data_IF_131441173186
#
_entry.id   IF_131441173186
#
_cell.length_a   1.000
_cell.length_b   1.000
_cell.length_c   1.000
_cell.angle_alpha   90.00
_cell.angle_beta   90.00
_cell.angle_gamma   90.00
#
_symmetry.space_group_name_H-M   'P 1'
#
loop_
_entity.id
_entity.type
_entity.pdbx_description
1 polymer ?
#
# COMPACT_ATOMS: atom_id res chain seq x y z
N UNK A 1 -2.66 -2.90 -9.75
CA UNK A 1 -2.17 -3.44 -7.74
C UNK A 1 -3.58 -3.76 -7.61
N UNK A 2 -3.76 -4.69 -6.66
CA UNK A 2 -4.13 -5.51 -5.53
C UNK A 2 -4.23 -4.90 -4.09
N UNK A 3 -4.82 -4.37 -3.46
CA UNK A 3 -4.03 -3.92 -2.19
C UNK A 3 -5.58 -5.21 -0.85
N UNK A 4 -4.59 -5.87 -0.02
CA UNK A 4 -5.16 -6.61 0.60
C UNK A 4 -5.41 -6.10 2.24
N UNK A 5 -6.71 -6.27 2.51
CA UNK A 5 -6.93 -5.09 3.98
C UNK A 5 -7.71 -6.28 5.50
N UNK A 6 -7.05 -6.65 6.28
CA UNK A 6 -8.31 -7.16 7.26
C UNK A 6 -9.11 -6.31 7.90
N UNK A 7 -8.89 -4.96 8.10
CA UNK A 7 -9.63 -3.95 8.36
C UNK A 7 -10.91 -3.42 7.54
N UNK A 8 -10.61 -3.59 6.30
CA UNK A 8 -11.37 -2.60 5.52
C UNK A 8 -10.92 -1.97 4.59
N UNK A 9 -11.37 -2.00 3.66
CA UNK A 9 -10.83 -0.99 2.26
C UNK A 9 -11.94 0.13 2.31
N UNK A 10 -11.51 1.35 2.54
CA UNK A 10 -12.32 2.32 3.23
C UNK A 10 -13.11 2.88 1.88
N UNK A 11 -14.29 2.01 1.14
CA UNK A 11 -15.26 3.62 0.82
C UNK A 11 -16.11 4.01 1.39
N UNK A 12 -16.06 3.20 2.94
CA UNK A 12 -16.70 3.91 3.83
C UNK A 12 -16.29 4.14 5.42
N UNK A 13 -16.10 4.90 5.79
CA UNK A 13 -15.26 5.24 7.48
C UNK A 13 -16.18 4.55 8.27
N UNK A 14 -15.17 4.00 9.43
CA UNK A 14 -15.53 3.66 10.72
C UNK A 14 -16.58 2.39 10.85
N UNK A 15 -16.27 1.65 9.81
CA UNK A 15 -16.99 0.29 10.27
C UNK A 15 -15.78 -0.80 9.82
N UNK A 16 -14.90 -1.47 11.07
CA UNK A 16 -14.30 -2.51 10.74
C UNK A 16 -14.67 -3.92 9.72
N UNK A 17 -14.09 -4.47 9.09
CA UNK A 17 -14.73 -5.35 8.05
C UNK A 17 -14.23 -6.59 9.45
N UNK A 18 -15.16 -8.29 9.30
CA UNK A 18 -15.15 -8.96 9.61
C UNK A 18 -14.56 -10.32 8.67
N UNK A 19 -14.03 -9.98 7.48
CA UNK A 19 -13.92 -10.37 6.34
C UNK A 19 -12.44 -9.70 5.52
N UNK A 20 -11.51 -10.22 5.24
CA UNK A 20 -10.54 -9.69 4.59
C UNK A 20 -11.17 -9.13 3.32
N UNK A 21 -10.87 -7.91 3.28
CA UNK A 21 -11.59 -7.06 1.80
C UNK A 21 -9.80 -6.69 0.73
N UNK A 22 -10.30 -6.89 -0.38
CA UNK A 22 -9.83 -6.79 -1.66
C UNK A 22 -9.96 -5.34 -2.48
N UNK A 23 -9.05 -4.56 -3.27
CA UNK A 23 -9.74 -3.97 -3.99
C UNK A 23 -8.39 -3.69 -5.19
N UNK A 24 -8.99 -3.30 -6.41
CA UNK A 24 -7.90 -2.78 -7.49
C UNK A 24 -7.23 -1.49 -7.30
N UNK A 25 -6.61 -1.18 -7.32
CA UNK A 25 -5.84 0.56 -6.98
C UNK A 25 -4.74 0.56 -7.94
N UNK A 26 -4.64 1.75 -8.75
CA UNK A 26 -3.78 2.36 -9.65
C UNK A 26 -2.92 2.94 -8.67
N UNK A 27 -1.54 2.83 -9.36
CA UNK A 27 -0.43 2.99 -9.11
C UNK A 27 -0.35 4.43 -9.59
N UNK A 28 0.65 5.36 -8.93
CA UNK A 28 1.06 6.90 -8.87
C UNK A 28 2.46 7.16 -9.16
N UNK A 29 3.25 8.04 -10.17
CA UNK A 29 4.26 8.03 -10.22
C UNK A 29 4.79 8.74 -8.66
N UNK A 30 5.79 8.78 -8.50
CA UNK A 30 6.36 9.40 -7.28
C UNK A 30 6.57 10.85 -7.29
N UNK A 31 6.23 11.31 -8.62
CA UNK A 31 5.90 13.40 -8.33
C UNK A 31 4.34 13.54 -8.14
N UNK A 32 3.31 12.45 -8.47
CA UNK A 32 2.21 12.80 -8.22
C UNK A 32 1.77 12.05 -6.95
N UNK A 33 2.28 11.37 -6.14
CA UNK A 33 2.78 10.86 -4.71
C UNK A 33 3.44 12.46 -4.46
N UNK A 34 4.05 12.77 -4.41
CA UNK A 34 4.81 14.06 -3.51
C UNK A 34 3.37 15.51 -3.76
N UNK A 35 2.79 15.04 -4.75
CA UNK A 35 1.47 16.24 -4.27
C UNK A 35 0.63 16.27 -2.89
N UNK A 36 0.77 14.70 -2.74
CA UNK A 36 -0.15 14.48 -1.41
C UNK A 36 0.92 14.35 -0.22
N UNK A 37 1.57 13.81 -0.39
CA UNK A 37 2.75 13.89 1.11
C UNK A 37 3.92 14.28 0.99
N UNK A 38 4.96 15.10 -0.05
CA UNK A 38 5.19 16.29 0.15
C UNK A 38 6.60 15.18 0.45
N UNK A 39 7.47 16.18 1.07
CA UNK A 39 8.93 14.97 1.80
C UNK A 39 9.17 13.77 2.01
N UNK A 40 7.61 13.69 2.46
CA UNK A 40 7.78 12.15 3.15
C UNK A 40 8.26 11.05 2.09
N UNK A 41 8.12 11.55 0.78
CA UNK A 41 8.00 10.75 -0.80
C UNK A 41 9.42 10.28 -1.10
N UNK A 42 10.14 9.45 -0.57
CA UNK A 42 12.00 8.76 -1.00
C UNK A 42 11.95 7.96 -1.64
N UNK A 43 12.86 7.40 -2.52
CA UNK A 43 12.64 6.27 -3.06
C UNK A 43 12.17 4.89 -2.56
N UNK A 44 12.14 4.90 -1.62
CA UNK A 44 11.68 3.71 -0.45
C UNK A 44 10.60 3.71 -0.25
N UNK A 45 9.97 4.85 -1.12
CA UNK A 45 8.35 4.79 -1.03
C UNK A 45 7.32 4.43 -2.03
N UNK A 46 6.34 3.44 -2.10
CA UNK A 46 5.41 3.75 -3.19
C UNK A 46 4.11 4.27 -3.19
N UNK A 47 3.38 4.45 -4.06
CA UNK A 47 2.09 4.99 -3.50
C UNK A 47 0.90 4.46 -4.45
N UNK A 48 -0.11 3.92 -4.05
CA UNK A 48 -1.00 3.57 -5.01
C UNK A 48 -2.75 4.05 -4.20
N UNK A 49 -3.89 4.00 -5.03
CA UNK A 49 -4.66 4.60 -4.51
C UNK A 49 -5.26 5.74 -4.90
N UNK A 50 -6.47 6.24 -3.99
CA UNK A 50 -6.62 7.60 -4.31
C UNK A 50 -8.01 7.70 -5.19
N UNK A 51 -8.62 7.22 -5.63
CA UNK A 51 -9.48 6.95 -6.79
C UNK A 51 -10.67 6.31 -5.89
N UNK A 52 -11.27 6.65 -5.29
CA UNK A 52 -12.77 5.93 -3.61
C UNK A 52 -12.62 5.11 -3.08
N UNK A 53 -11.09 4.84 -3.08
CA UNK A 53 -10.57 3.63 -2.50
C UNK A 53 -9.04 4.12 -1.50
N UNK A 54 -9.18 3.83 -0.34
CA UNK A 54 -7.71 3.62 0.40
C UNK A 54 -7.80 2.60 1.33
N UNK A 55 -6.49 1.84 2.18
CA UNK A 55 -6.29 1.28 3.12
C UNK A 55 -6.43 2.25 4.34
N UNK A 56 -6.81 1.88 4.90
CA UNK A 56 -7.14 2.52 6.64
C UNK A 56 -6.12 1.80 7.79
N UNK A 57 -6.62 2.42 9.33
CA UNK A 57 -6.31 1.73 10.52
C UNK A 57 -6.30 -0.05 10.48
N UNK A 58 -5.00 -0.44 10.70
CA UNK A 58 -5.45 -2.10 10.94
C UNK A 58 -5.10 -2.35 9.70
N UNK A 59 -4.60 -1.79 8.74
CA UNK A 59 -4.02 -2.62 7.46
C UNK A 59 -2.36 -2.10 7.18
N UNK A 60 -2.16 -1.77 8.39
CA UNK A 60 -0.33 -1.67 8.59
C UNK A 60 0.76 -2.47 8.52
N UNK A 61 1.39 -2.58 7.55
CA UNK A 61 2.25 -4.20 7.53
C UNK A 61 1.29 -5.32 6.13
N UNK A 62 0.29 -4.38 5.62
CA UNK A 62 -0.95 -5.37 4.43
C UNK A 62 0.19 -5.68 3.32
N UNK A 63 -0.17 -5.68 2.60
CA UNK A 63 0.18 -5.98 1.06
C UNK A 63 -0.07 -5.77 -0.10
N UNK A 64 0.54 -5.04 -0.60
CA UNK A 64 0.38 -4.84 -1.87
C UNK A 64 0.69 -5.59 -3.33
N UNK A 65 0.39 -6.00 -4.16
CA UNK A 65 0.70 -6.79 -5.24
C UNK A 65 0.20 -6.74 -6.62
N UNK A 66 0.99 -7.25 -7.01
CA UNK A 66 0.59 -6.80 -8.70
C UNK A 66 0.56 -8.58 -9.62
N UNK A 67 -0.32 -8.94 -10.64
CA UNK A 67 0.34 -9.88 -11.46
C UNK A 67 0.68 -9.81 -12.34
N UNK A 68 1.61 -10.61 -12.55
CA UNK A 68 2.76 -10.62 -13.81
C UNK A 68 2.83 -12.24 -14.09
N UNK A 69 2.85 -12.41 -15.13
CA UNK A 69 3.16 -13.93 -15.95
C UNK A 69 2.55 -14.92 -14.94
N UNK A 70 0.96 -14.63 -14.84
CA UNK A 70 -0.12 -15.32 -13.86
C UNK A 70 0.25 -15.62 -12.57
N UNK A 71 1.41 -14.80 -12.23
CA UNK A 71 2.08 -14.71 -10.35
C UNK A 71 1.43 -13.37 -9.96
N UNK A 72 1.64 -13.25 -8.61
CA UNK A 72 1.07 -12.32 -8.01
C UNK A 72 2.17 -12.28 -7.20
N UNK A 73 2.61 -11.04 -7.42
CA UNK A 73 3.84 -10.74 -6.64
C UNK A 73 3.96 -9.38 -5.76
N UNK A 74 4.24 -9.72 -4.66
CA UNK A 74 4.43 -8.42 -3.58
C UNK A 74 5.47 -7.16 -4.08
N UNK A 75 4.86 -5.87 -4.32
CA UNK A 75 5.73 -5.07 -4.34
C UNK A 75 5.54 -4.07 -3.45
N UNK A 76 4.96 -3.81 -2.52
CA UNK A 76 4.93 -2.93 -1.41
C UNK A 76 4.25 -3.46 -0.27
N UNK A 77 4.33 -2.98 0.94
CA UNK A 77 3.74 -3.11 2.54
C UNK A 77 3.20 -1.89 2.65
N UNK A 78 1.82 -1.81 3.31
CA UNK A 78 1.25 -0.34 3.56
C UNK A 78 1.78 0.34 4.81
N UNK A 79 2.22 1.52 4.95
CA UNK A 79 3.21 1.67 5.59
C UNK A 79 2.26 3.49 6.41
N UNK A 80 1.71 3.87 6.00
CA UNK A 80 1.02 5.65 6.39
C UNK A 80 -0.26 5.83 5.21
N UNK A 81 -0.85 5.98 5.55
CA UNK A 81 -2.54 6.52 4.85
C UNK A 81 -2.74 8.25 5.76
N UNK A 82 -3.53 8.19 4.87
CA UNK A 82 -3.87 9.95 4.88
C UNK A 82 -4.94 9.85 6.34
N UNK A 83 -5.47 11.11 7.18
CA UNK A 83 -6.47 11.16 8.16
C UNK A 83 -7.61 10.65 7.85
N UNK A 84 -7.96 9.91 8.62
CA UNK A 84 -9.30 9.98 8.61
C UNK A 84 -9.87 8.75 7.18
N UNK A 85 -8.64 7.44 7.32
CA UNK A 85 -8.74 6.63 5.78
C UNK A 85 -9.44 7.09 4.26
N UNK A 86 -8.97 8.57 4.33
CA UNK A 86 -9.45 9.43 3.05
C UNK A 86 -9.20 8.62 1.94
N UNK A 87 -10.49 8.57 0.98
CA UNK A 87 -10.04 7.83 -0.39
C UNK A 87 -9.97 8.47 -1.39
N UNK A 88 -9.61 9.94 -1.37
CA UNK A 88 -9.05 11.24 -2.46
C UNK A 88 -7.75 10.86 -1.76
N UNK A 89 -6.90 10.57 -0.56
CA UNK A 89 -5.73 10.38 -0.90
C UNK A 89 -4.87 9.06 -1.19
N UNK A 90 -3.78 8.65 -1.83
CA UNK A 90 -3.57 7.30 -1.72
C UNK A 90 -1.84 7.28 -0.88
N UNK A 91 -2.52 5.87 -0.62
CA UNK A 91 -1.96 4.98 0.96
C UNK A 91 -0.52 5.14 -0.29
N UNK A 92 0.32 5.05 1.03
CA UNK A 92 2.07 4.82 1.21
C UNK A 92 2.42 3.63 1.69
N UNK A 93 2.87 2.96 0.61
CA UNK A 93 3.59 1.48 0.72
C UNK A 93 5.56 1.45 0.99
N UNK A 94 6.18 0.82 2.06
CA UNK A 94 7.41 0.64 1.66
C UNK A 94 7.64 0.04 0.05
N UNK A 95 8.31 0.14 -0.53
CA UNK A 95 8.72 -0.43 -2.15
C UNK A 95 9.24 -1.61 -1.65
N UNK A 96 8.91 -2.35 -1.74
CA UNK A 96 10.07 -3.91 -1.61
C UNK A 96 10.80 -4.30 -2.46
N UNK A 97 10.71 -3.24 -3.90
CA UNK A 97 11.98 -3.38 -4.69
C UNK A 97 13.61 -3.04 -4.48
N UNK A 98 13.21 -1.85 -3.11
CA UNK A 98 14.04 -1.21 -2.69
C UNK A 98 14.71 -1.29 -1.34
N UNK A 99 13.95 -2.46 -0.63
CA UNK A 99 14.42 -3.55 0.26
C UNK A 99 14.33 -4.89 0.10
N UNK A 100 14.71 -4.96 -0.87
CA UNK A 100 15.71 -6.97 -1.53
C UNK A 100 16.31 -6.81 -0.96
N UNK A 101 17.58 -6.42 -0.93
CA UNK A 101 19.09 -6.15 -0.73
C UNK A 101 19.03 -6.55 0.93
N UNK A 102 18.02 -5.69 1.62
CA UNK A 102 17.93 -6.15 3.18
C UNK A 102 16.99 -7.30 3.48
N UNK A 103 15.74 -7.15 2.81
CA UNK A 103 15.12 -9.02 2.90
C UNK A 103 15.64 -10.36 2.16
N UNK A 104 16.83 -10.17 1.50
CA UNK A 104 17.55 -11.03 1.12
C UNK A 104 18.54 -11.72 2.10
N UNK A 105 19.25 -10.50 2.69
CA UNK A 105 20.41 -10.33 4.32
C UNK A 105 19.97 -11.42 5.35
N UNK A 106 18.79 -10.80 5.35
CA UNK A 106 17.60 -11.23 6.74
C UNK A 106 17.62 -12.42 6.50
N UNK A 107 16.84 -13.14 5.15
CA UNK A 107 16.84 -14.69 4.83
C UNK A 107 17.70 -15.55 4.78
N UNK A 108 19.19 -15.00 4.51
CA UNK A 108 20.05 -15.54 4.02
C UNK A 108 21.04 -15.96 5.81
N UNK A 109 20.42 -14.86 6.87
CA UNK A 109 21.29 -15.08 8.24
C UNK A 109 20.00 -16.09 9.17
N UNK A 110 18.82 -16.49 8.68
CA UNK A 110 17.58 -17.51 9.07
C UNK A 110 17.51 -18.76 8.35
#
# INVERSE_FOLDING_TARGET
>A
MRALTPSGISVVPGTGANKLQQATVPLLSTAQCRNFWSDKITDSVLCAGGNGVSPCMGDSGGPLVCQKDGAWTLVGVVSFVGSSCSTSVPGSYSRVTKNMPWIQGILAEN
#
